data_IF_592244626681
#
_entry.id   IF_592244626681
#
_cell.length_a   1.000
_cell.length_b   1.000
_cell.length_c   1.000
_cell.angle_alpha   90.00
_cell.angle_beta   90.00
_cell.angle_gamma   90.00
#
_symmetry.space_group_name_H-M   'P 1'
#
loop_
_entity.id
_entity.type
_entity.pdbx_description
1 polymer ?
#
# COMPACT_ATOMS: atom_id res chain seq x y z
N UNK A 1 -16.09 21.67 -5.90
CA UNK A 1 -14.96 22.12 -6.96
C UNK A 1 -15.27 21.29 -7.99
N UNK A 2 -15.48 21.81 -9.44
CA UNK A 2 -15.48 21.14 -10.37
C UNK A 2 -14.31 20.94 -10.98
N UNK A 3 -13.12 19.53 -10.82
CA UNK A 3 -12.49 19.47 -11.32
C UNK A 3 -12.13 19.02 -12.72
N UNK A 4 -11.96 20.16 -13.51
CA UNK A 4 -12.15 19.52 -14.90
C UNK A 4 -10.88 19.67 -15.29
N UNK A 5 -10.08 18.47 -15.23
CA UNK A 5 -8.76 18.42 -16.24
C UNK A 5 -8.57 16.91 -16.41
N UNK A 6 -7.60 16.21 -17.42
CA UNK A 6 -7.29 15.05 -17.76
C UNK A 6 -5.97 14.81 -16.97
N UNK A 7 -5.84 13.23 -16.20
CA UNK A 7 -4.65 13.27 -15.87
C UNK A 7 -3.55 13.58 -16.88
N UNK A 8 -3.71 12.91 -18.36
CA UNK A 8 -2.32 13.29 -19.05
C UNK A 8 -2.05 14.74 -19.73
N UNK A 9 -3.28 15.90 -19.31
CA UNK A 9 -2.61 17.09 -19.41
C UNK A 9 -1.91 17.57 -18.19
N UNK A 10 -2.09 17.07 -16.96
CA UNK A 10 -1.40 17.30 -16.17
C UNK A 10 0.18 16.88 -15.69
N UNK A 11 0.50 15.12 -16.90
CA UNK A 11 1.96 14.67 -16.70
C UNK A 11 2.50 15.18 -18.07
N UNK A 12 1.58 15.51 -19.15
CA UNK A 12 2.60 16.44 -20.05
C UNK A 12 2.99 17.69 -19.35
N UNK A 13 2.64 18.52 -18.23
CA UNK A 13 2.64 19.85 -17.60
C UNK A 13 1.73 21.07 -18.19
N UNK A 14 0.77 20.85 -18.98
CA UNK A 14 -0.29 22.00 -19.10
C UNK A 14 -0.57 22.69 -17.95
N UNK A 15 0.02 23.81 -18.05
CA UNK A 15 0.02 25.29 -16.93
C UNK A 15 -1.51 25.11 -16.37
N UNK A 16 -2.20 24.63 -17.47
CA UNK A 16 -4.41 25.27 -16.87
C UNK A 16 -4.23 23.95 -16.14
N UNK A 17 -4.10 22.34 -16.50
CA UNK A 17 -4.45 21.62 -15.67
C UNK A 17 -3.36 21.43 -14.29
N UNK A 18 -2.41 21.69 -14.59
CA UNK A 18 -1.62 21.72 -12.89
C UNK A 18 -2.07 22.68 -12.16
N UNK A 19 -2.57 23.79 -12.67
CA UNK A 19 -2.76 24.96 -11.36
C UNK A 19 -4.26 24.47 -11.11
N UNK A 20 -5.01 23.57 -11.99
CA UNK A 20 -6.15 22.81 -11.25
C UNK A 20 -6.22 21.84 -10.39
N UNK A 21 -5.19 21.33 -10.87
CA UNK A 21 -4.87 19.76 -9.70
C UNK A 21 -3.87 20.08 -8.77
N UNK A 22 -3.57 21.33 -8.69
CA UNK A 22 -2.69 21.86 -7.31
C UNK A 22 -3.79 22.16 -6.00
N UNK A 23 -4.90 22.63 -6.42
CA UNK A 23 -6.20 22.92 -5.50
C UNK A 23 -7.03 21.56 -5.29
N UNK A 24 -6.42 20.57 -5.83
CA UNK A 24 -7.41 18.70 -5.45
C UNK A 24 -6.87 18.27 -4.38
N UNK A 25 -7.84 18.43 -2.95
CA UNK A 25 -7.06 17.32 -2.00
C UNK A 25 -8.29 15.77 -1.93
N UNK A 26 -6.93 15.33 -1.49
CA UNK A 26 -7.26 13.71 -1.62
C UNK A 26 -8.75 13.80 -0.70
N UNK A 27 -9.91 12.82 -0.84
CA UNK A 27 -10.90 12.72 0.29
C UNK A 27 -10.77 11.06 0.27
N UNK A 28 -10.84 10.49 1.09
CA UNK A 28 -10.74 9.35 1.68
C UNK A 28 -12.21 8.71 1.02
N UNK A 29 -12.43 7.77 0.64
CA UNK A 29 -13.55 6.85 0.20
C UNK A 29 -14.29 5.80 1.57
N UNK A 30 -12.97 6.34 2.68
CA UNK A 30 -13.59 5.17 3.63
C UNK A 30 -13.98 6.44 4.96
N UNK A 31 -15.31 6.31 5.29
CA UNK A 31 -15.05 7.28 6.39
C UNK A 31 -14.32 7.05 8.21
N UNK A 32 -13.57 5.70 7.92
CA UNK A 32 -12.84 5.47 9.17
C UNK A 32 -12.45 4.13 8.59
N UNK A 33 -10.90 3.51 8.97
CA UNK A 33 -10.13 2.63 8.57
C UNK A 33 -11.09 1.11 9.20
N UNK A 34 -11.86 1.16 9.91
CA UNK A 34 -12.55 -0.13 10.39
C UNK A 34 -13.52 -0.41 9.09
N UNK A 35 -14.04 0.48 8.22
CA UNK A 35 -14.31 -0.02 7.30
C UNK A 35 -13.47 -0.70 6.12
N UNK A 36 -12.51 -0.34 6.21
CA UNK A 36 -11.32 -0.85 5.38
C UNK A 36 -11.11 -2.55 5.84
N UNK A 37 -10.75 -2.63 7.28
CA UNK A 37 -11.07 -3.50 8.00
C UNK A 37 -11.95 -5.10 7.40
N UNK A 38 -13.22 -4.12 7.60
CA UNK A 38 -14.69 -4.95 7.36
C UNK A 38 -14.71 -5.42 5.58
N UNK A 39 -14.08 -4.39 4.89
CA UNK A 39 -14.15 -4.77 3.46
C UNK A 39 -13.28 -6.26 3.32
N UNK A 40 -12.13 -6.11 4.32
CA UNK A 40 -10.83 -7.50 3.36
C UNK A 40 -11.77 -8.40 4.31
N UNK A 41 -12.87 -8.78 4.97
CA UNK A 41 -13.47 -10.15 5.27
C UNK A 41 -13.35 -10.75 3.99
N UNK A 42 -14.28 -10.22 3.31
CA UNK A 42 -13.83 -10.89 1.64
C UNK A 42 -12.62 -10.13 0.29
N UNK A 43 -12.37 -10.96 0.51
CA UNK A 43 -10.79 -10.82 -0.64
C UNK A 43 -10.55 -10.55 -1.71
N UNK A 44 -12.26 -10.75 -2.75
CA UNK A 44 -12.44 -10.78 -4.35
C UNK A 44 -12.76 -9.37 -3.73
N UNK A 45 -13.67 -8.72 -3.12
CA UNK A 45 -14.07 -7.76 -3.37
C UNK A 45 -13.23 -6.49 -2.81
N UNK A 46 -12.71 -6.67 -1.74
CA UNK A 46 -10.97 -6.15 -1.45
C UNK A 46 -9.99 -5.71 -2.71
N UNK A 47 -10.15 -6.88 -3.38
CA UNK A 47 -9.00 -6.94 -4.07
C UNK A 47 -9.49 -5.85 -5.55
N UNK A 48 -10.61 -6.35 -5.68
CA UNK A 48 -11.37 -5.63 -7.00
C UNK A 48 -11.62 -4.37 -6.82
N UNK A 49 -11.55 -4.06 -5.63
CA UNK A 49 -12.00 -2.21 -4.64
C UNK A 49 -10.84 -1.55 -5.18
N UNK A 50 -9.74 -2.38 -4.53
CA UNK A 50 -8.40 -1.88 -5.22
C UNK A 50 -7.26 -2.13 -6.12
N UNK A 51 -8.18 -2.58 -7.27
CA UNK A 51 -7.35 -2.96 -8.84
C UNK A 51 -6.18 -3.51 -8.35
N UNK A 52 -5.98 -4.48 -7.78
CA UNK A 52 -4.86 -5.76 -7.08
C UNK A 52 -4.82 -6.56 -8.99
N UNK A 53 -3.59 -6.87 -9.55
CA UNK A 53 -3.71 -7.49 -10.72
C UNK A 53 -3.37 -9.02 -9.52
N UNK A 54 -4.65 -9.99 -10.65
CA UNK A 54 -4.34 -11.54 -9.90
C UNK A 54 -3.58 -12.09 -11.35
N UNK A 55 -2.99 -11.66 -12.08
CA UNK A 55 -1.79 -12.21 -13.08
C UNK A 55 -0.60 -11.90 -13.19
N UNK A 56 0.43 -11.79 -13.96
CA UNK A 56 1.13 -12.05 -14.43
C UNK A 56 0.93 -11.48 -15.89
N UNK A 57 1.51 -10.25 -16.09
CA UNK A 57 1.02 -9.34 -17.64
C UNK A 57 2.10 -10.34 -19.06
N UNK A 58 3.47 -10.81 -18.19
CA UNK A 58 4.30 -11.18 -19.13
C UNK A 58 5.12 -12.63 -18.78
N UNK A 59 5.55 -12.97 -19.69
CA UNK A 59 6.30 -14.30 -19.37
C UNK A 59 8.04 -13.94 -18.88
N UNK A 60 8.69 -12.58 -19.09
CA UNK A 60 9.60 -11.71 -18.80
C UNK A 60 9.56 -11.44 -17.14
N UNK A 61 8.59 -11.15 -17.16
CA UNK A 61 7.68 -10.46 -15.67
C UNK A 61 7.47 -12.02 -14.24
N UNK A 62 7.06 -13.23 -14.95
CA UNK A 62 7.13 -13.71 -14.15
C UNK A 62 8.42 -14.66 -14.10
N UNK A 63 9.54 -14.68 -15.16
CA UNK A 63 10.65 -15.43 -15.05
C UNK A 63 11.35 -14.65 -14.08
N UNK A 64 11.26 -13.32 -13.58
CA UNK A 64 11.96 -12.30 -13.03
C UNK A 64 10.81 -11.88 -11.47
N UNK A 65 10.84 -12.83 -10.80
CA UNK A 65 10.49 -12.22 -9.40
C UNK A 65 10.76 -11.06 -8.43
N UNK A 66 10.33 -10.16 -8.28
CA UNK A 66 11.17 -9.15 -7.19
C UNK A 66 10.42 -9.54 -5.77
N UNK A 67 11.23 -9.15 -4.94
CA UNK A 67 11.30 -8.93 -3.33
C UNK A 67 11.36 -7.31 -2.90
N UNK A 68 9.62 -7.40 -1.96
CA UNK A 68 9.88 -5.86 -1.35
C UNK A 68 9.72 -6.05 0.44
N UNK A 69 10.62 -5.07 0.70
CA UNK A 69 10.80 -5.31 1.98
C UNK A 69 9.88 -3.34 1.77
N UNK A 70 8.89 -3.48 3.17
CA UNK A 70 7.90 -2.26 3.60
C UNK A 70 7.98 -1.91 4.89
N UNK A 71 8.66 -0.69 4.98
CA UNK A 71 8.33 -0.23 6.68
C UNK A 71 7.19 0.60 6.68
N UNK A 72 6.05 0.44 7.44
CA UNK A 72 5.00 1.58 7.14
C UNK A 72 4.37 2.00 9.07
N UNK A 73 3.99 2.81 8.87
CA UNK A 73 3.40 3.18 10.54
C UNK A 73 2.30 4.16 10.82
N UNK A 74 1.78 4.27 9.40
CA UNK A 74 0.20 5.52 9.38
C UNK A 74 -0.32 5.41 7.98
N UNK A 75 -2.01 5.62 7.81
CA UNK A 75 -2.56 5.81 6.67
C UNK A 75 -2.47 4.74 5.79
N UNK A 76 -3.49 3.28 6.69
CA UNK A 76 -3.96 1.80 6.12
C UNK A 76 -4.53 2.33 4.55
N UNK A 77 -5.08 2.94 4.59
CA UNK A 77 -5.30 3.14 2.76
C UNK A 77 -4.80 3.28 1.91
N UNK A 78 -3.58 4.46 2.13
CA UNK A 78 -2.65 4.62 1.77
C UNK A 78 -1.31 3.36 1.46
N UNK A 79 -1.44 2.97 2.98
CA UNK A 79 -0.90 1.30 1.83
C UNK A 79 -1.25 0.64 1.43
N UNK A 80 -2.73 0.32 1.52
CA UNK A 80 -3.54 -0.61 0.13
C UNK A 80 -3.16 0.03 -1.01
N UNK A 81 -3.40 1.30 -1.20
CA UNK A 81 -3.14 1.98 -2.58
C UNK A 81 -1.81 2.07 -3.23
N UNK A 82 -0.65 2.17 -2.36
CA UNK A 82 1.04 2.10 -2.57
C UNK A 82 0.82 0.40 -2.51
N UNK A 83 -0.03 -0.59 -2.27
CA UNK A 83 0.72 -1.98 -2.30
C UNK A 83 -0.17 -2.29 -3.76
N UNK A 84 -0.90 -2.39 -4.34
CA UNK A 84 -1.80 -2.20 -5.00
C UNK A 84 -1.08 -1.48 -6.48
N UNK A 85 -0.63 -0.52 -6.12
CA UNK A 85 0.26 0.07 -7.29
C UNK A 85 1.50 -1.08 -7.79
N UNK A 86 2.36 -1.85 -6.93
CA UNK A 86 3.30 -2.36 -7.22
C UNK A 86 3.51 -3.95 -6.76
N UNK A 87 1.88 -4.21 -6.69
CA UNK A 87 1.39 -5.62 -6.68
C UNK A 87 1.74 -6.32 -7.61
N UNK A 88 2.24 -7.64 -7.47
CA UNK A 88 2.03 -8.34 -8.53
C UNK A 88 2.31 -10.01 -8.15
N UNK A 89 1.60 -11.02 -8.74
CA UNK A 89 1.35 -12.58 -8.09
C UNK A 89 2.76 -13.34 -7.62
N UNK A 90 3.25 -13.08 -8.89
CA UNK A 90 4.73 -13.42 -8.85
C UNK A 90 5.95 -12.54 -7.95
N UNK A 91 5.69 -11.81 -7.62
CA UNK A 91 6.37 -11.01 -6.47
C UNK A 91 6.19 -11.28 -5.18
N UNK A 92 7.04 -11.40 -4.14
CA UNK A 92 6.98 -11.41 -2.51
C UNK A 92 7.28 -9.85 -2.08
N UNK A 93 5.83 -9.48 -1.20
CA UNK A 93 6.23 -8.28 0.19
C UNK A 93 6.27 -9.02 1.50
N UNK A 94 7.13 -8.31 1.90
CA UNK A 94 7.26 -8.62 3.29
C UNK A 94 6.84 -7.51 4.47
N UNK A 95 6.02 -6.77 5.05
CA UNK A 95 5.53 -5.68 5.17
C UNK A 95 5.32 -5.52 6.68
N UNK A 96 6.68 -4.61 7.15
CA UNK A 96 6.42 -4.41 8.70
C UNK A 96 5.57 -3.23 9.72
N UNK A 97 5.71 -3.05 10.22
CA UNK A 97 5.51 -1.59 11.13
C UNK A 97 5.87 -1.08 12.11
N UNK A 98 5.74 -0.16 12.74
CA UNK A 98 6.02 0.65 13.94
C UNK A 98 5.11 -0.10 14.89
N UNK A 99 5.56 -0.77 15.91
CA UNK A 99 4.60 -0.65 16.94
C UNK A 99 4.18 0.21 17.71
N UNK A 100 4.39 1.14 17.28
CA UNK A 100 3.59 2.74 18.00
C UNK A 100 2.71 2.96 17.48
N UNK A 101 2.30 2.10 15.94
CA UNK A 101 1.30 2.57 15.42
C UNK A 101 0.31 1.78 15.93
N UNK A 102 -1.39 2.87 16.19
CA UNK A 102 -2.44 2.48 16.10
C UNK A 102 -2.76 0.84 16.24
N UNK A 103 -3.82 0.45 16.70
CA UNK A 103 -4.21 -1.16 17.10
C UNK A 103 -5.06 -1.13 15.74
N UNK A 104 -5.64 -0.28 15.50
CA UNK A 104 -6.67 -0.71 14.19
C UNK A 104 -5.97 -0.66 12.89
N UNK A 105 -4.45 -0.10 12.46
CA UNK A 105 -3.71 0.01 11.66
C UNK A 105 -2.96 -1.35 11.62
N UNK A 106 -2.25 -2.00 12.80
CA UNK A 106 -1.89 -2.95 13.03
C UNK A 106 -2.87 -4.32 12.70
N UNK A 107 -3.69 -4.13 13.39
CA UNK A 107 -4.72 -5.38 12.74
C UNK A 107 -5.56 -4.96 11.17
N UNK A 108 -5.52 -4.29 10.76
CA UNK A 108 -5.52 -3.98 9.02
C UNK A 108 -4.39 -4.71 8.48
N UNK A 109 -2.96 -4.46 8.82
CA UNK A 109 -1.88 -4.74 8.28
C UNK A 109 -1.26 -6.59 8.44
N UNK A 110 -1.84 -7.12 9.59
CA UNK A 110 -2.30 -8.30 9.82
C UNK A 110 -3.38 -9.21 9.33
N UNK A 111 -4.23 -8.33 8.52
CA UNK A 111 -5.14 -8.99 7.65
C UNK A 111 -4.97 -9.43 6.19
N UNK A 112 -3.84 -8.54 5.94
CA UNK A 112 -3.33 -8.80 4.06
C UNK A 112 -2.91 -9.60 4.32
N UNK A 113 -2.23 -10.97 5.15
CA UNK A 113 -1.66 -12.24 4.43
C UNK A 113 -2.85 -13.16 4.11
N UNK A 114 -4.03 -12.93 4.56
CA UNK A 114 -5.61 -13.56 4.60
C UNK A 114 -5.93 -13.54 3.02
N UNK A 115 -5.82 -12.49 2.34
CA UNK A 115 -6.00 -12.00 0.66
C UNK A 115 -4.79 -12.00 -0.01
N UNK A 116 -3.25 -12.05 0.07
CA UNK A 116 -2.44 -12.12 -0.59
C UNK A 116 -1.43 -13.60 -0.04
N UNK A 117 -1.09 -14.32 -0.53
CA UNK A 117 -0.46 -15.51 0.04
C UNK A 117 0.96 -15.14 -0.17
N UNK A 118 1.50 -13.98 -1.06
CA UNK A 118 2.74 -13.42 -1.15
C UNK A 118 3.15 -12.54 -0.34
N UNK A 119 2.02 -12.16 0.43
CA UNK A 119 2.77 -10.75 1.27
C UNK A 119 3.04 -11.30 2.76
N UNK A 120 3.99 -11.70 3.45
CA UNK A 120 4.03 -11.54 4.97
C UNK A 120 4.51 -10.58 5.69
N UNK A 121 3.92 -10.31 6.95
CA UNK A 121 4.07 -9.72 7.88
C UNK A 121 4.76 -10.71 8.95
N UNK A 122 6.22 -9.67 9.79
CA UNK A 122 6.60 -10.99 10.32
C UNK A 122 5.94 -10.48 11.60
N UNK A 123 6.98 -11.65 12.21
CA UNK A 123 6.48 -11.30 13.94
C UNK A 123 7.20 -10.77 14.57
N UNK A 124 8.35 -10.13 14.44
CA UNK A 124 9.32 -9.18 15.09
C UNK A 124 9.13 -7.98 14.55
N UNK A 125 9.41 -7.28 15.19
CA UNK A 125 8.55 -5.71 14.99
C UNK A 125 9.65 -4.77 15.90
N UNK A 126 10.18 -3.80 15.20
CA UNK A 126 10.98 -2.56 16.34
C UNK A 126 10.16 -1.41 16.46
N UNK A 127 10.13 -0.41 17.61
CA UNK A 127 9.86 0.60 17.51
C UNK A 127 10.55 1.50 17.04
N UNK A 128 10.32 2.44 15.89
CA UNK A 128 11.29 3.26 14.78
C UNK A 128 11.46 4.61 15.42
N UNK A 129 11.77 5.02 16.04
CA UNK A 129 12.01 6.40 16.41
C UNK A 129 12.93 7.36 15.43
N UNK A 130 12.53 8.68 14.79
CA UNK A 130 13.19 9.28 13.97
C UNK A 130 14.97 9.40 14.51
N UNK A 131 15.85 9.43 13.31
CA UNK A 131 16.94 9.03 13.63
C UNK A 131 17.61 8.06 14.78
N UNK A 132 16.59 6.98 15.05
CA UNK A 132 16.84 6.20 15.68
C UNK A 132 17.32 4.95 14.88
N UNK A 133 17.80 3.79 15.52
CA UNK A 133 18.48 2.52 14.62
C UNK A 133 17.44 1.61 14.29
N UNK A 134 15.96 1.97 15.07
CA UNK A 134 15.32 1.02 14.66
C UNK A 134 15.22 0.47 12.90
N UNK A 135 14.98 1.48 12.07
CA UNK A 135 15.00 1.41 10.29
C UNK A 135 15.98 0.00 10.10
N UNK A 136 17.27 0.04 10.92
CA UNK A 136 18.20 -0.63 10.72
C UNK A 136 17.88 -2.31 10.91
N UNK A 137 17.44 -2.35 12.12
CA UNK A 137 17.05 -3.73 12.65
C UNK A 137 15.99 -4.22 11.81
N UNK A 138 14.93 -3.34 11.47
CA UNK A 138 14.44 -3.91 10.68
C UNK A 138 14.27 -4.63 9.53
N UNK A 139 15.80 -3.23 9.07
CA UNK A 139 15.98 -3.60 7.46
C UNK A 139 16.30 -4.92 7.25
N UNK A 140 17.19 -5.63 8.65
CA UNK A 140 17.88 -6.71 8.79
C UNK A 140 16.60 -8.02 9.12
N UNK A 141 16.12 -7.94 9.19
CA UNK A 141 14.66 -8.83 9.23
C UNK A 141 14.15 -9.34 8.09
N UNK A 142 14.53 -8.23 6.82
CA UNK A 142 13.78 -8.59 5.66
C UNK A 142 14.40 -8.81 4.53
N UNK A 143 15.79 -8.88 4.85
CA UNK A 143 16.81 -9.93 3.97
C UNK A 143 16.98 -10.78 4.15
#
# INVERSE_FOLDING_TARGET
MNFNFTCDAVVRGEENAVRIAKKWQYQSEFKNASQLLDLMDDCSTFKSRFSFPSVTLSAEEADFPLAYGLIVYKNPEQVVRMLSSIYWPQNLYCITYDTKSTQLFKDILNKLPKCFPNVLIPKEKYKIDWCGYGVLQVDRLMT
#
